data_IF_102389547684
#
_entry.id   IF_102389547684
#
_cell.length_a   1.000
_cell.length_b   1.000
_cell.length_c   1.000
_cell.angle_alpha   90.00
_cell.angle_beta   90.00
_cell.angle_gamma   90.00
#
_symmetry.space_group_name_H-M   'P 1'
#
loop_
_entity.id
_entity.type
_entity.pdbx_description
1 polymer ?
#
# COMPACT_ATOMS: atom_id res chain seq x y z
N UNK A 1 16.98 4.21 -6.09
CA UNK A 1 16.13 4.29 -7.74
C UNK A 1 14.16 4.51 -6.56
N UNK A 2 13.45 3.56 -5.92
CA UNK A 2 12.62 3.81 -5.02
C UNK A 2 12.08 4.28 -4.22
N UNK A 3 13.45 4.69 -3.44
CA UNK A 3 13.23 5.12 -2.19
C UNK A 3 13.70 6.81 -2.29
N UNK A 4 14.04 7.01 -3.19
CA UNK A 4 13.86 8.90 -3.86
C UNK A 4 13.01 8.84 -4.52
N UNK A 5 11.90 8.42 -4.40
CA UNK A 5 10.75 8.51 -4.94
C UNK A 5 10.76 8.70 -6.49
N UNK A 6 11.52 8.25 -7.15
CA UNK A 6 12.25 8.43 -8.43
C UNK A 6 11.43 7.42 -9.61
N UNK A 7 10.89 6.39 -8.66
CA UNK A 7 10.43 5.30 -9.23
C UNK A 7 9.00 4.96 -8.06
N UNK A 8 8.21 4.58 -8.10
CA UNK A 8 7.03 4.13 -7.93
C UNK A 8 6.90 2.53 -6.88
N UNK A 9 7.09 2.65 -5.42
CA UNK A 9 6.46 0.76 -5.11
C UNK A 9 5.64 0.43 -5.22
N UNK A 10 5.23 -0.56 -6.45
CA UNK A 10 3.68 -1.25 -6.71
C UNK A 10 3.93 -2.42 -6.26
N UNK A 11 3.09 -3.18 -5.20
CA UNK A 11 2.65 -4.32 -4.34
C UNK A 11 1.44 -4.89 -4.63
N UNK A 12 1.38 -5.70 -5.19
CA UNK A 12 0.08 -6.58 -5.17
C UNK A 12 0.24 -7.63 -3.67
N UNK A 13 -1.00 -7.12 -3.10
CA UNK A 13 -1.46 -7.76 -2.00
C UNK A 13 -2.75 -7.14 -1.82
N UNK A 14 -3.66 -8.39 -0.88
CA UNK A 14 -5.08 -8.41 -0.90
C UNK A 14 -5.76 -8.95 0.55
N UNK A 15 -4.61 -9.02 1.62
CA UNK A 15 -4.80 -8.74 3.11
C UNK A 15 -4.79 -7.25 3.52
N UNK A 16 -5.51 -7.15 4.56
CA UNK A 16 -5.71 -6.00 5.16
C UNK A 16 -4.09 -5.95 6.55
N UNK A 17 -3.72 -7.14 6.87
CA UNK A 17 -2.38 -7.24 7.90
C UNK A 17 -1.44 -7.09 7.16
N UNK A 18 -1.06 -7.33 5.67
CA UNK A 18 -0.32 -6.90 4.69
C UNK A 18 -0.17 -5.63 4.10
N UNK A 19 -1.35 -5.10 4.17
CA UNK A 19 -1.12 -3.04 3.73
C UNK A 19 -1.13 -2.91 4.96
N UNK A 20 -1.52 -2.98 5.90
CA UNK A 20 -1.07 -2.36 7.72
C UNK A 20 0.35 -2.41 7.75
N UNK A 21 1.52 -3.52 7.50
CA UNK A 21 2.55 -3.95 7.49
C UNK A 21 3.57 -2.55 6.53
N UNK A 22 2.53 -2.73 5.38
CA UNK A 22 3.10 -1.86 4.72
C UNK A 22 2.71 -0.18 4.58
N UNK A 23 1.63 0.30 5.01
CA UNK A 23 2.11 1.62 5.87
C UNK A 23 3.07 1.58 6.83
N UNK A 24 3.13 0.77 8.04
CA UNK A 24 4.04 0.92 9.07
C UNK A 24 5.66 1.03 8.32
N UNK A 25 5.88 0.42 7.57
CA UNK A 25 6.94 0.61 6.82
C UNK A 25 7.32 1.61 6.50
N UNK A 26 6.43 2.26 5.28
CA UNK A 26 6.17 3.75 4.69
C UNK A 26 6.63 4.82 5.77
N UNK A 27 5.94 4.79 6.85
CA UNK A 27 5.97 5.36 7.89
C UNK A 27 7.60 5.55 7.90
N UNK A 28 7.79 4.23 8.40
CA UNK A 28 9.46 4.14 9.47
C UNK A 28 10.08 4.58 8.22
N UNK A 29 10.24 4.36 6.34
CA UNK A 29 10.95 5.29 5.64
C UNK A 29 10.90 6.59 5.71
N UNK A 30 9.74 7.20 5.43
CA UNK A 30 9.35 8.47 4.93
C UNK A 30 10.12 9.24 6.51
N UNK A 31 10.24 8.36 7.68
CA UNK A 31 10.55 9.44 9.21
C UNK A 31 12.28 9.39 8.96
N UNK A 32 12.85 7.98 8.14
CA UNK A 32 14.16 8.26 8.53
C UNK A 32 14.57 8.78 6.93
N UNK A 33 14.20 9.08 5.73
CA UNK A 33 14.53 9.55 4.31
C UNK A 33 14.57 11.01 4.48
N UNK A 34 15.36 11.94 4.92
CA UNK A 34 15.70 13.56 4.58
C UNK A 34 14.61 14.25 3.45
N UNK A 35 13.55 14.55 3.81
CA UNK A 35 12.66 14.99 2.49
C UNK A 35 11.98 14.46 1.36
N UNK A 36 12.10 12.95 1.55
CA UNK A 36 11.71 12.49 0.02
C UNK A 36 10.93 11.41 0.45
N UNK A 37 9.33 10.93 0.53
CA UNK A 37 8.45 10.57 1.01
C UNK A 37 8.33 9.61 -0.28
N UNK A 38 8.14 7.77 0.44
CA UNK A 38 8.18 6.58 -0.43
C UNK A 38 6.88 6.38 -1.80
N UNK A 39 6.58 6.48 -2.60
CA UNK A 39 5.16 6.46 -3.73
C UNK A 39 5.00 5.21 -3.68
N UNK A 40 4.49 4.95 -2.43
CA UNK A 40 3.69 3.59 -2.36
C UNK A 40 2.21 3.14 -2.92
N UNK A 41 2.52 2.15 -3.80
CA UNK A 41 0.71 1.80 -4.33
C UNK A 41 0.51 0.61 -4.17
N UNK A 42 -0.86 0.09 -3.81
CA UNK A 42 -1.33 -0.96 -3.59
C UNK A 42 -1.70 -1.75 -5.09
N UNK A 43 -1.39 -2.56 -5.66
CA UNK A 43 -2.42 -3.28 -6.33
C UNK A 43 -2.92 -4.68 -5.72
N UNK A 44 -4.17 -4.92 -6.27
CA UNK A 44 -5.11 -6.16 -5.37
C UNK A 44 -6.07 -5.13 -4.74
N UNK A 45 -5.53 -5.16 -3.22
CA UNK A 45 -6.45 -4.69 -2.42
C UNK A 45 -8.10 -5.49 -2.17
N UNK A 46 -8.12 -6.20 -2.17
CA UNK A 46 -9.15 -7.01 -1.56
C UNK A 46 -9.95 -6.48 -0.72
N UNK A 47 -9.22 -6.32 0.67
CA UNK A 47 -9.46 -5.95 2.00
C UNK A 47 -8.74 -4.33 2.28
N UNK A 48 -8.53 -3.57 1.36
CA UNK A 48 -8.13 -2.23 1.35
C UNK A 48 -9.47 -1.17 2.14
N UNK A 49 -10.62 -1.71 1.92
CA UNK A 49 -11.61 -1.24 2.64
C UNK A 49 -11.68 -0.80 3.77
N UNK A 50 -10.83 -2.36 4.62
CA UNK A 50 -10.48 -1.82 6.18
C UNK A 50 -9.80 -1.35 6.80
N UNK A 51 -9.15 -0.92 6.03
CA UNK A 51 -8.22 0.39 6.46
C UNK A 51 -8.05 1.23 5.28
N UNK A 52 -9.37 2.24 4.71
CA UNK A 52 -9.36 3.29 4.32
C UNK A 52 -8.86 4.68 4.25
N UNK A 53 -9.47 4.07 5.89
CA UNK A 53 -8.84 5.85 6.57
C UNK A 53 -7.34 6.10 6.50
N UNK A 54 -6.56 5.17 6.89
CA UNK A 54 -4.99 4.25 6.70
C UNK A 54 -4.57 4.98 5.50
N UNK A 55 -5.30 4.61 4.60
CA UNK A 55 -4.83 4.60 3.03
C UNK A 55 -4.74 5.89 2.72
N UNK A 56 -6.09 6.53 2.69
CA UNK A 56 -6.16 7.85 2.47
C UNK A 56 -5.21 9.12 3.39
N UNK A 57 -4.79 9.01 4.81
CA UNK A 57 -4.24 9.67 5.44
C UNK A 57 -2.56 9.51 4.75
N UNK A 58 -2.17 8.65 4.62
CA UNK A 58 -1.11 7.89 3.94
C UNK A 58 -0.66 8.89 2.69
N UNK A 59 -1.89 9.13 1.89
CA UNK A 59 -1.60 9.12 0.34
C UNK A 59 -1.21 7.63 -0.71
N UNK A 60 -1.69 6.76 -0.09
CA UNK A 60 -1.94 5.30 -0.99
C UNK A 60 -2.82 5.14 -1.72
N UNK A 61 -2.29 5.23 -3.03
CA UNK A 61 -3.33 4.94 -4.24
C UNK A 61 -3.46 3.14 -3.96
N UNK A 62 -5.02 2.96 -4.33
CA UNK A 62 -5.34 1.31 -4.64
C UNK A 62 -5.70 1.11 -5.77
N UNK A 63 -5.06 0.18 -6.54
CA UNK A 63 -5.76 -0.38 -7.74
C UNK A 63 -6.03 -1.86 -7.66
N UNK A 64 -7.71 -1.61 -7.71
CA UNK A 64 -8.43 -3.06 -7.15
C UNK A 64 -8.55 -3.79 -8.84
N UNK A 65 -8.29 -4.65 -8.34
CA UNK A 65 -7.81 -5.41 -9.19
C UNK A 65 -8.02 -7.10 -8.93
N UNK A 66 -9.06 -8.06 -9.36
CA UNK A 66 -9.96 -7.94 -9.95
C UNK A 66 -11.10 -6.80 -9.03
N UNK A 67 -12.28 -6.30 -9.64
CA UNK A 67 -13.09 -4.83 -9.72
C UNK A 67 -13.70 -5.48 -8.33
N UNK A 68 -14.14 -7.13 -8.25
CA UNK A 68 -15.07 -7.52 -7.17
C UNK A 68 -14.17 -8.74 -6.60
N UNK A 69 -13.97 -9.23 -5.11
CA UNK A 69 -13.30 -9.89 -4.75
C UNK A 69 -13.73 -11.05 -5.11
N UNK A 70 -12.74 -11.96 -5.53
CA UNK A 70 -12.94 -13.03 -5.71
C UNK A 70 -12.05 -13.66 -4.94
N UNK A 71 -12.62 -15.19 -3.93
CA UNK A 71 -11.89 -15.61 -3.29
C UNK A 71 -11.21 -17.18 -4.29
N UNK A 72 -9.25 -16.29 -4.27
CA UNK A 72 -8.89 -17.24 -4.98
C UNK A 72 -7.62 -18.58 -4.10
N UNK A 73 -8.07 -18.14 -2.86
CA UNK A 73 -7.27 -18.54 -1.91
C UNK A 73 -8.13 -18.24 -0.53
N UNK A 74 -7.63 -18.70 0.47
CA UNK A 74 -8.11 -19.36 1.66
C UNK A 74 -7.12 -17.61 2.94
N UNK A 75 -6.35 -17.37 2.72
CA UNK A 75 -5.60 -16.61 3.27
C UNK A 75 -5.80 -15.03 2.72
#
# INVERSE_FOLDING_TARGET
RVINSSLPLIITTYSADTIATLLKLKHTIDSTTYNTLLRLIIHGGAEAHLLAADLASSNVPVILAPLLSYATTWD
#
